data_IF_336182069399
#
_entry.id   IF_336182069399
#
_cell.length_a   1.000
_cell.length_b   1.000
_cell.length_c   1.000
_cell.angle_alpha   90.00
_cell.angle_beta   90.00
_cell.angle_gamma   90.00
#
_symmetry.space_group_name_H-M   'P 1'
#
loop_
_entity.id
_entity.type
_entity.pdbx_description
1 polymer ?
#
# COMPACT_ATOMS: atom_id res chain seq x y z
N UNK A 1 29.86 -13.37 -44.29
CA UNK A 1 29.49 -12.54 -43.81
C UNK A 1 29.95 -12.65 -42.24
N UNK A 2 30.99 -12.58 -41.33
CA UNK A 2 31.61 -13.11 -40.02
C UNK A 2 30.83 -11.60 -39.25
N UNK A 3 30.67 -11.55 -38.18
CA UNK A 3 30.48 -10.93 -37.46
C UNK A 3 31.42 -11.33 -36.26
N UNK A 4 32.55 -10.31 -36.19
CA UNK A 4 33.05 -10.76 -34.68
C UNK A 4 32.43 -10.17 -33.61
N UNK A 5 31.70 -10.95 -33.17
CA UNK A 5 31.51 -11.06 -31.69
C UNK A 5 32.32 -10.64 -30.20
N UNK A 6 33.52 -9.80 -30.90
CA UNK A 6 34.10 -9.67 -29.82
C UNK A 6 33.88 -8.20 -28.82
N UNK A 7 33.45 -7.30 -29.71
CA UNK A 7 32.87 -6.29 -28.61
C UNK A 7 31.53 -6.18 -27.92
N UNK A 8 30.90 -7.37 -28.13
CA UNK A 8 29.32 -7.45 -27.60
C UNK A 8 29.62 -7.68 -26.20
N UNK A 9 30.44 -8.52 -25.66
CA UNK A 9 30.47 -9.27 -24.22
C UNK A 9 30.54 -7.94 -23.29
N UNK A 10 31.63 -6.77 -24.03
CA UNK A 10 31.95 -5.69 -23.07
C UNK A 10 30.53 -5.40 -22.97
N UNK A 11 29.55 -4.69 -24.18
CA UNK A 11 28.71 -3.78 -23.34
C UNK A 11 27.30 -4.15 -23.01
N UNK A 12 27.20 -5.60 -23.09
CA UNK A 12 26.23 -6.85 -22.23
C UNK A 12 25.88 -5.83 -20.85
N UNK A 13 27.24 -5.97 -19.84
CA UNK A 13 26.88 -5.44 -18.47
C UNK A 13 26.21 -3.68 -18.47
N UNK A 14 26.61 -2.78 -19.50
CA UNK A 14 26.21 -1.78 -19.54
C UNK A 14 24.54 -1.92 -20.29
N UNK A 15 24.41 -2.71 -21.08
CA UNK A 15 22.99 -2.97 -21.05
C UNK A 15 21.85 -3.76 -20.20
N UNK A 16 23.00 -4.22 -19.22
CA UNK A 16 21.73 -4.79 -18.33
C UNK A 16 21.73 -3.77 -16.84
N UNK A 17 22.75 -2.95 -17.10
CA UNK A 17 22.52 -1.70 -15.85
C UNK A 17 21.25 -0.74 -16.45
N UNK A 18 21.19 -0.69 -17.77
CA UNK A 18 20.48 0.55 -18.25
C UNK A 18 19.33 -0.04 -18.56
N UNK A 19 19.44 -1.56 -18.70
CA UNK A 19 17.47 -2.00 -18.95
C UNK A 19 17.00 -2.43 -16.44
N UNK A 20 17.87 -2.53 -16.04
CA UNK A 20 17.83 -2.28 -14.91
C UNK A 20 17.12 -1.17 -13.88
N UNK A 21 17.78 0.50 -14.51
CA UNK A 21 17.27 1.49 -14.13
C UNK A 21 16.21 1.68 -14.78
N UNK A 22 15.79 1.54 -16.24
CA UNK A 22 14.44 1.79 -16.88
C UNK A 22 13.47 0.74 -16.26
N UNK A 23 13.47 -0.96 -15.63
CA UNK A 23 12.55 -1.24 -14.75
C UNK A 23 12.18 -0.94 -13.31
N UNK A 24 12.69 -0.05 -12.83
CA UNK A 24 12.50 0.09 -11.68
C UNK A 24 12.41 1.67 -11.24
N UNK A 25 11.03 1.98 -11.51
CA UNK A 25 10.64 2.96 -11.05
C UNK A 25 10.06 3.72 -12.78
N UNK A 26 9.68 3.44 -13.54
CA UNK A 26 8.47 4.15 -13.80
C UNK A 26 7.11 3.83 -13.15
N UNK A 27 6.70 4.84 -12.61
CA UNK A 27 5.53 4.38 -11.72
C UNK A 27 3.83 4.48 -12.93
N UNK A 28 4.21 3.41 -13.76
CA UNK A 28 2.88 3.18 -14.68
C UNK A 28 2.10 2.55 -13.67
N UNK A 29 1.09 3.56 -13.48
CA UNK A 29 -0.14 3.42 -12.86
C UNK A 29 -0.20 2.43 -11.43
N UNK A 30 0.21 3.16 -10.74
CA UNK A 30 -0.16 2.79 -9.59
C UNK A 30 -1.38 3.78 -9.36
N UNK A 31 -2.02 3.88 -10.11
CA UNK A 31 -3.69 4.13 -9.81
C UNK A 31 -4.82 2.80 -9.98
N UNK A 32 -4.50 1.80 -9.41
CA UNK A 32 -5.48 1.23 -8.78
C UNK A 32 -5.77 2.31 -7.80
N UNK A 33 -7.80 2.95 -7.66
CA UNK A 33 -8.25 3.33 -7.33
C UNK A 33 -8.32 3.81 -5.73
N UNK A 34 -6.86 3.70 -5.39
CA UNK A 34 -6.72 3.32 -3.83
C UNK A 34 -6.74 4.46 -2.77
N UNK A 35 -6.75 5.57 -3.82
CA UNK A 35 -6.70 6.95 -3.14
C UNK A 35 -8.89 7.04 -3.71
N UNK A 36 -9.14 6.66 -2.47
CA UNK A 36 -10.70 7.12 -1.71
C UNK A 36 -10.85 8.44 -2.08
N UNK A 37 -11.20 8.98 -3.46
CA UNK A 37 -11.83 10.76 -3.39
C UNK A 37 -11.79 11.01 -2.10
N UNK A 38 -11.25 12.28 -2.01
CA UNK A 38 -12.28 12.65 -0.19
C UNK A 38 -13.44 13.05 -0.31
N UNK A 39 -14.33 13.18 -1.27
CA UNK A 39 -16.09 13.43 -1.24
C UNK A 39 -16.62 11.61 -1.51
N UNK A 40 -16.23 10.79 -1.88
CA UNK A 40 -16.64 9.09 -1.66
C UNK A 40 -16.63 8.90 -0.10
N UNK A 41 -18.32 9.61 0.14
CA UNK A 41 -18.21 8.69 1.29
C UNK A 41 -19.44 7.70 0.65
N UNK A 42 -19.95 6.36 1.56
CA UNK A 42 -20.41 5.85 0.61
C UNK A 42 -21.43 5.95 -0.67
N UNK A 43 -21.34 5.21 -1.98
CA UNK A 43 -22.63 5.75 -3.48
C UNK A 43 -24.26 5.51 -2.21
N UNK A 44 -24.04 4.76 -1.11
CA UNK A 44 -25.43 4.71 -0.77
C UNK A 44 -25.21 5.53 0.86
N UNK A 45 -26.45 6.45 0.92
CA UNK A 45 -26.48 7.14 1.97
C UNK A 45 -25.97 6.50 2.87
N UNK A 46 -25.08 6.65 4.39
CA UNK A 46 -25.27 6.50 5.75
C UNK A 46 -26.32 6.12 6.06
N UNK A 47 -26.97 5.27 6.79
CA UNK A 47 -28.60 5.23 7.46
C UNK A 47 -27.73 5.36 8.70
N UNK A 48 -26.54 5.43 8.78
CA UNK A 48 -26.08 6.02 10.67
C UNK A 48 -26.50 7.88 10.36
N UNK A 49 -27.03 8.10 11.92
CA UNK A 49 -26.68 9.62 11.89
C UNK A 49 -25.41 9.62 11.56
N UNK A 50 -25.25 11.05 11.92
CA UNK A 50 -24.16 12.05 12.34
C UNK A 50 -23.76 11.61 13.63
N UNK A 51 -22.54 10.70 13.06
CA UNK A 51 -22.11 10.80 14.89
C UNK A 51 -21.58 11.90 15.51
N UNK A 52 -21.88 11.50 16.92
CA UNK A 52 -21.46 12.82 17.64
C UNK A 52 -20.05 12.96 17.68
N UNK A 53 -19.78 14.21 18.49
CA UNK A 53 -17.89 14.46 18.97
C UNK A 53 -17.34 13.16 19.17
N UNK A 54 -16.34 13.07 18.45
CA UNK A 54 -15.57 11.56 18.68
C UNK A 54 -15.14 11.41 20.77
N UNK A 55 -15.41 10.34 20.70
CA UNK A 55 -15.82 10.02 22.41
C UNK A 55 -14.47 8.77 22.27
N UNK A 56 -14.04 8.57 23.62
CA UNK A 56 -12.60 7.39 23.61
C UNK A 56 -13.73 6.34 24.69
N UNK A 57 -13.85 5.36 23.79
CA UNK A 57 -14.61 3.95 24.41
C UNK A 57 -14.15 3.09 25.99
N UNK A 58 -13.09 3.03 25.74
CA UNK A 58 -12.59 2.86 26.79
C UNK A 58 -11.56 3.84 27.84
N UNK A 59 -12.51 4.57 28.70
CA UNK A 59 -11.73 5.46 29.23
C UNK A 59 -10.57 5.01 30.29
N UNK A 60 -10.91 3.73 30.57
CA UNK A 60 -9.88 2.89 31.39
C UNK A 60 -8.89 2.03 30.85
N UNK A 61 -8.07 1.94 30.60
CA UNK A 61 -7.29 1.09 29.60
C UNK A 61 -6.78 -0.03 30.13
N UNK A 62 -6.81 -0.02 31.84
CA UNK A 62 -7.30 -1.06 32.84
C UNK A 62 -7.98 -2.01 32.50
N UNK A 63 -9.55 -1.73 32.92
CA UNK A 63 -10.56 -2.27 32.32
C UNK A 63 -10.67 -2.66 31.07
N UNK A 64 -10.11 -2.48 30.30
CA UNK A 64 -10.23 -2.74 29.07
C UNK A 64 -9.60 -3.85 28.27
N UNK A 65 -8.40 -3.73 29.21
CA UNK A 65 -7.26 -4.65 29.24
C UNK A 65 -7.38 -6.06 29.80
N UNK A 66 -8.75 -5.89 31.03
CA UNK A 66 -8.81 -7.08 31.98
C UNK A 66 -10.07 -7.83 31.07
N UNK A 67 -10.74 -6.99 30.03
CA UNK A 67 -11.88 -7.31 29.29
C UNK A 67 -11.67 -8.40 28.30
N UNK A 68 -10.35 -8.31 27.83
CA UNK A 68 -9.46 -8.84 26.62
C UNK A 68 -8.99 -10.27 27.34
N UNK A 69 -8.42 -9.84 28.41
CA UNK A 69 -7.74 -11.28 29.01
C UNK A 69 -8.89 -12.13 29.30
N UNK A 70 -9.73 -11.80 29.92
CA UNK A 70 -11.49 -12.50 29.85
C UNK A 70 -11.74 -13.54 28.70
N UNK A 71 -11.77 -12.47 27.92
CA UNK A 71 -12.37 -13.02 26.29
C UNK A 71 -11.19 -14.13 26.16
N UNK A 72 -10.16 -14.15 25.79
CA UNK A 72 -9.16 -14.76 25.98
C UNK A 72 -8.88 -16.32 26.82
N UNK A 73 -9.68 -16.22 28.20
CA UNK A 73 -9.39 -16.92 29.19
C UNK A 73 -10.41 -18.24 28.94
N UNK A 74 -11.18 -17.80 27.86
CA UNK A 74 -12.33 -19.10 27.75
C UNK A 74 -12.05 -20.35 25.91
#
# INVERSE_FOLDING_TARGET
MTIKATNTAKLLPLVVIAAGIAGCGTMKEKTAPCKRPANMTSYAPDPRQECGPMMNINSDASEAFAAIEAIIAK
#
